data_IF_825583124980
#
_entry.id   IF_825583124980
#
_cell.length_a   1.000
_cell.length_b   1.000
_cell.length_c   1.000
_cell.angle_alpha   90.00
_cell.angle_beta   90.00
_cell.angle_gamma   90.00
#
_symmetry.space_group_name_H-M   'P 1'
#
loop_
_entity.id
_entity.type
_entity.pdbx_description
1 polymer ?
#
# COMPACT_ATOMS: atom_id res chain seq x y z
N UNK A 1 -24.61 -6.61 6.76
CA UNK A 1 -23.52 -6.94 6.32
C UNK A 1 -23.11 -6.42 5.24
N UNK A 2 -21.60 -5.50 5.47
CA UNK A 2 -21.14 -4.16 4.70
C UNK A 2 -19.88 -4.94 4.15
N UNK A 3 -19.25 -4.21 3.07
CA UNK A 3 -18.25 -5.14 2.57
C UNK A 3 -16.60 -5.35 3.15
N UNK A 4 -16.64 -4.50 4.61
CA UNK A 4 -15.91 -4.65 5.53
C UNK A 4 -16.04 -5.63 6.55
N UNK A 5 -17.24 -6.11 6.61
CA UNK A 5 -17.87 -7.09 7.52
C UNK A 5 -17.04 -8.43 7.38
N UNK A 6 -17.37 -8.32 5.48
CA UNK A 6 -17.41 -10.00 4.64
C UNK A 6 -15.34 -10.03 4.43
N UNK A 7 -15.10 -9.33 4.48
CA UNK A 7 -13.43 -8.95 4.53
C UNK A 7 -13.08 -9.09 6.04
N UNK A 8 -13.14 -9.01 6.71
CA UNK A 8 -13.14 -9.30 8.52
C UNK A 8 -13.29 -10.57 8.63
N UNK A 9 -14.11 -11.41 8.48
CA UNK A 9 -14.95 -12.80 8.89
C UNK A 9 -13.56 -13.54 7.86
N UNK A 10 -13.75 -13.25 6.56
CA UNK A 10 -13.03 -13.95 5.61
C UNK A 10 -11.18 -13.77 6.01
N UNK A 11 -10.96 -12.53 6.54
CA UNK A 11 -9.51 -12.76 7.21
C UNK A 11 -9.53 -12.99 8.70
N UNK A 12 -10.12 -12.81 9.15
CA UNK A 12 -10.28 -14.10 10.01
C UNK A 12 -10.60 -15.79 10.43
N UNK A 13 -11.07 -15.84 9.34
CA UNK A 13 -10.94 -17.37 9.06
C UNK A 13 -9.42 -17.75 8.22
N UNK A 14 -8.88 -17.45 7.39
CA UNK A 14 -7.74 -17.45 6.30
C UNK A 14 -6.73 -17.27 7.21
N UNK A 15 -6.61 -15.97 8.89
CA UNK A 15 -5.32 -16.15 9.96
C UNK A 15 -5.42 -17.32 10.55
N UNK A 16 -6.94 -17.82 10.87
CA UNK A 16 -6.86 -19.09 11.78
C UNK A 16 -6.65 -20.60 11.36
N UNK A 17 -6.65 -20.28 9.75
CA UNK A 17 -5.92 -21.69 9.28
C UNK A 17 -4.82 -21.41 8.75
N UNK A 18 -3.77 -20.32 9.33
CA UNK A 18 -2.10 -19.93 9.32
C UNK A 18 -2.33 -19.49 7.87
N UNK A 19 -3.18 -19.47 6.55
CA UNK A 19 -2.86 -18.77 5.07
C UNK A 19 -2.72 -17.44 5.15
N UNK A 20 -2.81 -16.54 5.93
CA UNK A 20 -3.12 -14.64 5.89
C UNK A 20 -1.60 -14.82 7.05
N UNK A 21 -0.47 -14.32 7.56
CA UNK A 21 0.47 -13.46 7.97
C UNK A 21 -0.22 -12.51 8.56
N UNK A 22 0.02 -11.91 9.95
CA UNK A 22 -0.47 -10.36 10.06
C UNK A 22 -0.32 -9.61 9.86
N UNK A 23 1.27 -9.43 8.95
CA UNK A 23 2.34 -8.41 8.43
C UNK A 23 0.49 -8.47 6.96
N UNK A 24 0.65 -9.39 6.18
CA UNK A 24 -0.47 -9.65 4.88
C UNK A 24 -1.65 -8.74 5.62
N UNK A 25 -2.35 -9.05 6.60
CA UNK A 25 -3.89 -8.41 7.11
C UNK A 25 -3.58 -7.33 7.27
N UNK A 26 -2.42 -6.20 7.69
CA UNK A 26 -1.82 -5.08 8.37
C UNK A 26 -1.75 -4.39 7.01
N UNK A 27 -1.15 -4.82 5.61
CA UNK A 27 -1.35 -4.03 4.22
C UNK A 27 -2.65 -3.67 3.83
N UNK A 28 -3.95 -4.15 4.36
CA UNK A 28 -5.12 -4.09 3.85
C UNK A 28 -6.11 -3.28 5.06
N UNK A 29 -5.14 -2.78 6.00
CA UNK A 29 -6.01 -1.76 6.58
C UNK A 29 -5.94 -0.47 5.78
N UNK A 30 -6.91 -0.03 6.17
CA UNK A 30 -7.44 1.36 5.06
C UNK A 30 -7.51 1.27 3.88
N UNK A 31 -8.14 -0.20 3.25
CA UNK A 31 -7.83 -0.80 1.80
C UNK A 31 -9.12 -1.42 1.79
N UNK A 32 -9.40 -2.36 2.84
CA UNK A 32 -11.04 -3.07 2.78
C UNK A 32 -10.83 -3.31 4.30
N UNK A 33 -10.47 -3.18 5.53
CA UNK A 33 -10.93 -3.32 6.70
C UNK A 33 -9.86 -2.01 7.22
N UNK A 34 -10.29 -1.64 8.77
CA UNK A 34 -9.94 -0.63 9.67
C UNK A 34 -9.19 -1.44 10.62
N UNK A 35 -8.14 -0.62 11.31
CA UNK A 35 -7.39 -0.52 12.63
C UNK A 35 -7.99 -1.51 13.81
N UNK A 36 -9.50 -1.36 13.83
CA UNK A 36 -9.69 -2.17 15.05
C UNK A 36 -10.49 -3.38 14.53
N UNK A 37 -10.81 -3.60 13.22
CA UNK A 37 -11.00 -4.95 12.51
C UNK A 37 -10.07 -5.72 12.71
N UNK A 38 -8.23 -5.31 12.40
CA UNK A 38 -6.90 -5.94 12.00
C UNK A 38 -7.18 -6.16 13.78
N UNK A 39 -6.95 -5.79 15.01
CA UNK A 39 -7.19 -6.17 16.08
C UNK A 39 -8.30 -7.38 16.71
N UNK A 40 -9.38 -7.20 16.25
CA UNK A 40 -10.15 -8.59 16.12
C UNK A 40 -9.54 -9.70 15.49
N UNK A 41 -8.86 -9.32 13.93
CA UNK A 41 -8.59 -10.71 13.55
C UNK A 41 -7.55 -11.25 14.25
N UNK A 42 -6.06 -10.41 14.46
CA UNK A 42 -4.85 -10.78 14.60
C UNK A 42 -4.75 -10.53 16.02
N UNK A 43 -5.60 -10.27 17.19
CA UNK A 43 -5.27 -9.89 18.49
C UNK A 43 -4.41 -9.04 18.48
N UNK A 44 -3.47 -8.21 17.83
CA UNK A 44 -2.88 -7.20 17.72
C UNK A 44 -3.12 -5.78 17.45
N UNK A 45 -2.39 -4.65 18.15
CA UNK A 45 -2.57 -3.29 18.04
C UNK A 45 -2.21 -2.75 16.87
N UNK A 46 -3.00 -2.43 15.81
CA UNK A 46 -2.33 -1.57 14.96
C UNK A 46 -1.38 -0.74 14.73
N UNK A 47 0.02 -0.68 14.29
CA UNK A 47 0.74 0.35 14.37
C UNK A 47 0.78 0.98 12.75
N UNK A 48 0.09 2.11 12.42
CA UNK A 48 0.42 2.77 11.17
C UNK A 48 2.06 2.95 10.75
N UNK A 49 2.87 2.30 9.49
CA UNK A 49 4.31 2.37 9.14
C UNK A 49 4.01 3.34 8.58
N UNK A 50 4.41 4.75 8.96
CA UNK A 50 5.07 5.52 8.51
C UNK A 50 6.00 5.64 7.61
N UNK A 51 5.97 5.39 6.40
CA UNK A 51 6.93 5.52 5.12
C UNK A 51 8.16 6.59 5.97
N UNK A 52 9.02 6.91 5.79
CA UNK A 52 9.85 7.81 6.01
C UNK A 52 10.33 8.79 4.56
N UNK A 53 9.17 9.81 4.57
CA UNK A 53 9.19 10.51 3.55
C UNK A 53 11.15 10.65 2.69
N UNK A 54 11.13 9.76 1.86
CA UNK A 54 12.28 9.81 0.86
C UNK A 54 12.20 11.30 0.13
N UNK A 55 13.73 11.96 0.90
CA UNK A 55 13.71 13.58 0.47
C UNK A 55 13.90 13.37 -1.54
N UNK A 56 12.97 14.16 -1.72
CA UNK A 56 13.31 14.65 -3.35
C UNK A 56 14.72 14.48 -3.55
N UNK A 57 14.80 13.32 -4.46
CA UNK A 57 16.39 13.88 -4.90
C UNK A 57 16.03 14.26 -6.37
N UNK A 58 16.75 15.45 -6.08
CA UNK A 58 16.29 16.43 -7.39
C UNK A 58 17.26 15.45 -8.55
N UNK A 59 16.56 14.95 -9.69
CA UNK A 59 17.92 14.91 -10.91
C UNK A 59 17.69 15.49 -11.77
N UNK A 60 19.11 16.10 -11.78
CA UNK A 60 19.28 17.08 -12.77
C UNK A 60 19.54 16.40 -14.16
N UNK A 61 18.19 16.64 -15.36
CA UNK A 61 18.20 16.30 -16.55
C UNK A 61 19.31 16.58 -17.09
N UNK A 62 20.42 16.08 -17.91
CA UNK A 62 21.68 16.03 -18.95
C UNK A 62 20.72 17.12 -20.04
N UNK A 63 20.91 18.67 -20.29
CA UNK A 63 20.72 19.75 -21.24
C UNK A 63 20.87 18.59 -22.10
N UNK A 64 19.31 18.46 -23.47
CA UNK A 64 19.31 18.17 -24.98
C UNK A 64 20.07 19.20 -25.59
N UNK A 65 20.88 18.71 -26.28
CA UNK A 65 21.75 19.65 -27.22
C UNK A 65 20.39 19.57 -28.59
N UNK A 66 20.35 20.27 -29.00
CA UNK A 66 19.32 20.78 -30.00
C UNK A 66 19.95 20.19 -31.76
N UNK A 67 19.10 19.33 -32.03
CA UNK A 67 19.12 19.11 -33.67
C UNK A 67 17.97 20.13 -34.43
N UNK A 68 18.63 21.11 -35.12
CA UNK A 68 18.53 21.71 -36.11
C UNK A 68 18.03 21.23 -37.45
N UNK A 69 16.60 21.02 -37.74
CA UNK A 69 16.33 20.60 -38.68
C UNK A 69 15.84 21.83 -39.95
N UNK A 70 16.82 21.95 -40.77
CA UNK A 70 16.57 22.30 -41.94
C UNK A 70 15.62 22.26 -43.12
N UNK A 71 14.98 22.80 -43.20
CA UNK A 71 13.48 22.72 -44.74
C UNK A 71 14.02 22.91 -45.87
N UNK A 72 14.24 21.69 -46.89
CA UNK A 72 14.49 22.44 -47.99
C UNK A 72 13.15 22.43 -48.75
N UNK A 73 12.78 23.85 -49.61
CA UNK A 73 11.92 24.17 -50.38
C UNK A 73 11.75 24.05 -51.83
#
# INVERSE_FOLDING_TARGET
MSTAEIFEELYKMEFGWGTLSAETIHGWVGLTIDAAAYKRITGMDYQAVTEPKSDPVEVELPKQEGTTSTYVR
#
